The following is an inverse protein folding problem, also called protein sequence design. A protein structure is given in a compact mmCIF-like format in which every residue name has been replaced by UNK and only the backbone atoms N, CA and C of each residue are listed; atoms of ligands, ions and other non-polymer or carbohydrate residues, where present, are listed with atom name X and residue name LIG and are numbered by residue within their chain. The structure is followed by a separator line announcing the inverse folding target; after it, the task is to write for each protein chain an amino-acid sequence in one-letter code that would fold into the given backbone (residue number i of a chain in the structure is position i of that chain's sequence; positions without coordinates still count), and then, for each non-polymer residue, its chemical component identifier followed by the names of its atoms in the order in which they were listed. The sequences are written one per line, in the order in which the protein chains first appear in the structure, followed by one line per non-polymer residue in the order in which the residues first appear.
data_IF_488464822436
#
_entry.id   IF_488464822436
#
_cell.length_a   1.000
_cell.length_b   1.000
_cell.length_c   1.000
_cell.angle_alpha   90.00
_cell.angle_beta   90.00
_cell.angle_gamma   90.00
#
_symmetry.space_group_name_H-M   'P 1'
#
loop_
_entity.id
_entity.type
_entity.pdbx_description
1 polymer ?
#
# COMPACT_ATOMS: atom_id res chain seq x y z
N UNK A 1 -37.47 -13.95 1.38
CA UNK A 1 -36.89 -14.32 0.02
C UNK A 1 -35.46 -13.19 0.59
N UNK A 2 -34.76 -14.54 0.15
CA UNK A 2 -32.83 -13.73 0.77
C UNK A 2 -32.57 -13.09 -0.37
N UNK A 3 -32.61 -11.73 -0.25
CA UNK A 3 -32.09 -11.07 -1.23
C UNK A 3 -30.13 -11.00 -0.84
N UNK A 4 -29.97 -11.63 -1.61
CA UNK A 4 -28.38 -12.01 -2.40
C UNK A 4 -27.87 -10.33 -2.46
N UNK A 5 -27.59 -9.44 -1.44
CA UNK A 5 -26.97 -8.34 -1.86
C UNK A 5 -25.37 -8.96 -3.15
N UNK A 6 -25.49 -8.75 -4.09
CA UNK A 6 -24.22 -9.07 -5.16
C UNK A 6 -23.34 -7.63 -4.53
N UNK A 7 -22.55 -7.91 -3.95
CA UNK A 7 -21.37 -7.21 -3.87
C UNK A 7 -20.91 -6.46 -5.06
N UNK A 8 -21.25 -4.92 -5.94
CA UNK A 8 -20.64 -4.62 -6.52
C UNK A 8 -18.88 -4.65 -6.67
N UNK A 9 -18.08 -5.20 -7.47
CA UNK A 9 -17.18 -5.20 -7.90
C UNK A 9 -16.42 -3.69 -8.01
N UNK A 10 -15.88 -3.70 -7.10
CA UNK A 10 -15.08 -2.04 -7.62
C UNK A 10 -14.09 -2.23 -8.03
N UNK A 11 -13.66 -1.13 -9.24
CA UNK A 11 -13.40 -0.56 -10.18
C UNK A 11 -11.72 -0.61 -9.54
N UNK A 12 -11.00 -1.03 -9.68
CA UNK A 12 -9.32 -1.08 -9.17
C UNK A 12 -8.38 -0.92 -9.90
N UNK A 13 -7.69 0.47 -10.47
CA UNK A 13 -7.25 0.10 -11.88
C UNK A 13 -5.67 0.23 -11.02
N UNK A 14 -4.57 -0.06 -11.62
CA UNK A 14 -2.87 -0.38 -11.46
C UNK A 14 -2.22 0.54 -12.65
N UNK A 15 -1.33 1.42 -12.03
CA UNK A 15 -0.37 2.19 -12.59
C UNK A 15 0.95 2.05 -11.91
N UNK A 16 1.39 2.59 -13.09
CA UNK A 16 3.15 2.73 -12.68
C UNK A 16 4.08 1.28 -13.49
N UNK A 17 5.38 1.91 -13.71
CA UNK A 17 6.32 1.24 -14.89
C UNK A 17 6.22 -0.21 -14.52
N UNK A 18 7.24 -0.69 -15.76
CA UNK A 18 6.81 -2.77 -15.89
C UNK A 18 7.25 -3.23 -14.81
N UNK A 19 8.49 -2.53 -14.50
CA UNK A 19 8.96 -3.34 -13.34
C UNK A 19 8.97 -3.36 -11.78
N UNK A 20 7.59 -2.29 -11.74
CA UNK A 20 7.44 -2.78 -10.05
C UNK A 20 5.98 -3.57 -10.51
N UNK A 21 6.10 -4.84 -11.57
CA UNK A 21 5.23 -5.55 -11.78
C UNK A 21 3.23 -5.41 -11.61
N UNK A 22 3.35 -4.48 -12.60
CA UNK A 22 1.85 -4.14 -12.47
C UNK A 22 0.73 -4.59 -12.80
N UNK A 23 1.21 -5.90 -13.69
CA UNK A 23 0.31 -7.59 -14.08
C UNK A 23 -0.03 -7.81 -12.58
N UNK A 24 1.31 -8.33 -12.21
CA UNK A 24 1.42 -9.12 -10.67
C UNK A 24 0.43 -8.35 -9.40
N UNK A 25 -0.02 -7.08 -9.35
CA UNK A 25 -0.46 -6.28 -8.66
C UNK A 25 -2.03 -6.75 -8.95
N UNK A 26 -2.23 -5.82 -10.02
CA UNK A 26 -3.63 -6.33 -10.78
C UNK A 26 -4.06 -7.61 -10.31
N UNK A 27 -3.17 -8.75 -10.70
CA UNK A 27 -4.19 -10.25 -10.54
C UNK A 27 -3.90 -10.25 -9.44
N UNK A 28 -3.36 -9.79 -8.10
CA UNK A 28 -3.68 -10.07 -6.27
C UNK A 28 -4.80 -9.34 -6.18
N UNK A 29 -5.35 -8.09 -6.65
CA UNK A 29 -6.83 -7.24 -6.52
C UNK A 29 -7.57 -7.10 -7.26
N UNK A 30 -7.63 -8.11 -8.16
CA UNK A 30 -8.64 -8.17 -9.29
C UNK A 30 -8.78 -7.19 -10.08
N UNK A 31 -7.72 -6.66 -10.15
CA UNK A 31 -7.90 -4.77 -10.63
C UNK A 31 -7.32 -4.66 -12.20
N UNK A 32 -7.35 -3.96 -12.81
CA UNK A 32 -7.02 -3.88 -14.33
C UNK A 32 -5.69 -2.60 -14.65
N UNK A 33 -4.47 -2.72 -15.03
CA UNK A 33 -3.31 -1.98 -15.54
C UNK A 33 -3.97 -1.36 -16.56
N UNK A 34 -3.66 0.13 -15.77
CA UNK A 34 -4.62 1.17 -17.09
C UNK A 34 -3.19 2.37 -16.87
N UNK A 35 -3.08 3.21 -18.58
CA UNK A 35 -2.53 4.41 -18.19
C UNK A 35 -3.07 5.82 -18.54
N UNK A 36 -4.76 5.50 -18.37
CA UNK A 36 -5.70 6.74 -18.30
C UNK A 36 -6.32 6.87 -17.00
N UNK A 37 -6.28 7.96 -16.22
CA UNK A 37 -7.16 8.51 -15.21
C UNK A 37 -8.49 8.73 -15.82
N UNK A 38 -9.56 8.19 -14.79
CA UNK A 38 -11.22 9.00 -14.95
C UNK A 38 -12.05 8.61 -13.93
N UNK A 39 -12.82 9.47 -13.52
CA UNK A 39 -13.92 9.45 -13.04
C UNK A 39 -14.46 7.91 -12.52
N UNK A 40 -14.22 6.60 -12.91
CA UNK A 40 -15.47 5.24 -12.77
C UNK A 40 -13.76 4.50 -12.47
N UNK A 41 -12.82 4.83 -11.91
CA UNK A 41 -11.97 4.32 -10.97
C UNK A 41 -12.24 4.78 -9.61
N UNK A 42 -13.19 3.22 -8.96
CA UNK A 42 -13.10 3.88 -7.56
C UNK A 42 -11.63 3.14 -6.36
N UNK A 43 -10.86 2.99 -6.81
CA UNK A 43 -9.36 3.26 -6.07
C UNK A 43 -8.59 3.15 -7.55
N UNK A 44 -7.50 4.22 -6.91
CA UNK A 44 -5.89 3.88 -7.94
C UNK A 44 -4.94 3.14 -7.01
N UNK A 45 -4.49 2.19 -7.23
CA UNK A 45 -3.30 2.04 -6.85
C UNK A 45 -2.04 1.76 -8.04
N UNK A 46 -0.91 2.44 -7.29
CA UNK A 46 0.19 3.06 -7.74
C UNK A 46 1.45 1.74 -7.39
N UNK A 47 1.85 1.57 -8.30
CA UNK A 47 2.99 0.52 -8.64
C UNK A 47 4.18 0.94 -8.43
N UNK A 48 5.03 1.19 -7.69
CA UNK A 48 6.57 1.78 -7.54
C UNK A 48 7.75 0.30 -7.59
N UNK A 49 8.26 0.46 -8.24
CA UNK A 49 9.75 -0.36 -7.96
C UNK A 49 10.79 0.68 -7.07
N UNK A 50 11.45 0.43 -6.04
CA UNK A 50 12.42 1.31 -5.25
C UNK A 50 13.51 1.03 -5.95
N UNK A 51 14.04 0.56 -7.26
CA UNK A 51 15.34 0.78 -8.06
C UNK A 51 15.24 1.18 -9.47
N UNK A 52 14.00 1.53 -9.96
CA UNK A 52 13.62 2.09 -10.76
C UNK A 52 12.94 3.47 -10.60
N UNK A 53 13.04 4.62 -9.90
CA UNK A 53 12.21 5.00 -9.65
C UNK A 53 11.17 5.53 -9.94
N UNK A 54 10.24 6.89 -10.21
CA UNK A 54 9.12 6.91 -10.50
C UNK A 54 9.26 7.73 -11.66
N UNK A 55 8.74 7.68 -12.73
CA UNK A 55 8.68 8.04 -14.39
C UNK A 55 7.55 9.37 -14.00
N UNK A 56 7.94 10.16 -15.61
CA UNK A 56 7.11 10.93 -15.32
C UNK A 56 5.49 11.30 -15.50
N UNK A 57 5.33 10.05 -16.91
CA UNK A 57 3.96 9.42 -17.04
C UNK A 57 3.07 9.08 -15.35
N UNK A 58 3.49 8.40 -14.62
CA UNK A 58 3.27 7.98 -13.57
C UNK A 58 3.19 9.24 -12.67
N UNK A 59 3.81 10.09 -12.62
CA UNK A 59 3.58 11.31 -11.86
C UNK A 59 2.32 12.16 -12.05
N UNK A 60 2.07 11.89 -13.54
CA UNK A 60 1.29 13.24 -14.16
C UNK A 60 -0.76 12.28 -13.82
N UNK A 61 0.08 11.00 -14.37
CA UNK A 61 -1.49 10.07 -13.68
C UNK A 61 -2.20 10.17 -12.24
N UNK A 62 -0.34 10.34 -11.33
CA UNK A 62 -1.12 10.53 -9.98
C UNK A 62 -1.76 12.31 -9.80
N UNK A 63 -1.72 12.88 -10.38
CA UNK A 63 -2.01 14.33 -10.23
C UNK A 63 -3.49 14.33 -11.04
N UNK A 64 -3.48 13.45 -12.45
CA UNK A 64 -5.19 13.55 -12.99
C UNK A 64 -5.98 13.35 -11.86
N UNK A 65 -5.53 12.73 -10.76
CA UNK A 65 -7.05 12.15 -10.04
C UNK A 65 -7.15 13.01 -8.61
N UNK A 66 -6.51 14.47 -8.18
CA UNK A 66 -6.95 15.32 -7.94
C UNK A 66 -8.10 15.84 -8.32
N UNK A 67 -9.33 15.67 -9.57
CA UNK A 67 -10.24 16.42 -10.03
C UNK A 67 -11.57 15.26 -9.47
N UNK A 68 -10.86 13.90 -9.31
CA UNK A 68 -11.93 13.23 -9.18
C UNK A 68 -12.14 12.30 -7.50
N UNK A 69 -10.99 13.31 -6.70
CA UNK A 69 -10.50 13.08 -5.68
C UNK A 69 -10.97 11.32 -5.34
N UNK A 70 -10.42 10.35 -6.39
CA UNK A 70 -9.97 9.06 -5.88
C UNK A 70 -9.17 8.86 -4.87
N UNK A 71 -9.57 7.63 -4.01
CA UNK A 71 -8.74 7.28 -3.36
C UNK A 71 -7.40 6.87 -4.17
N UNK A 72 -6.61 6.72 -3.58
CA UNK A 72 -4.79 6.48 -4.18
C UNK A 72 -4.58 6.00 -2.87
N UNK A 73 -3.89 4.66 -3.26
CA UNK A 73 -2.69 4.18 -2.53
C UNK A 73 -1.74 3.54 -3.30
N UNK A 74 -0.51 3.57 -2.74
CA UNK A 74 1.14 3.48 -2.96
C UNK A 74 1.20 1.84 -3.35
N UNK A 75 1.76 1.07 -3.48
CA UNK A 75 2.15 -0.50 -3.79
C UNK A 75 3.93 -0.11 -4.07
N UNK A 76 4.60 -0.72 -2.94
CA UNK A 76 5.93 -0.44 -2.83
C UNK A 76 6.31 -2.05 -2.79
N UNK A 77 7.11 -2.39 -4.20
CA UNK A 77 7.57 -3.86 -4.45
C UNK A 77 8.66 -4.16 -3.52
N UNK A 78 8.23 -5.27 -2.70
CA UNK A 78 10.09 -5.71 -1.72
C UNK A 78 10.06 -6.65 -2.15
N UNK A 79 11.67 -6.91 -2.57
CA UNK A 79 11.94 -8.36 -3.45
C UNK A 79 12.92 -8.72 -2.73
N UNK A 80 13.34 -9.85 -2.71
CA UNK A 80 15.13 -10.59 -2.59
C UNK A 80 16.08 -9.82 -3.12
N UNK A 81 17.22 -9.66 -2.27
CA UNK A 81 18.34 -8.61 -3.08
C UNK A 81 18.42 -7.10 -3.31
N UNK A 82 17.35 -6.55 -3.33
CA UNK A 82 16.99 -5.14 -3.74
C UNK A 82 18.15 -4.16 -2.66
N UNK A 83 18.81 -3.67 -3.13
CA UNK A 83 19.60 -2.12 -2.57
C UNK A 83 18.73 -1.11 -2.18
N UNK A 84 17.93 -0.85 -2.48
CA UNK A 84 17.00 0.12 -2.26
C UNK A 84 15.71 -0.57 -1.69
N UNK A 85 15.45 0.08 0.12
CA UNK A 85 14.05 -0.46 0.57
C UNK A 85 13.22 0.15 0.45
N UNK A 86 12.47 -0.28 1.28
CA UNK A 86 11.01 0.15 1.20
C UNK A 86 10.74 2.31 1.47
N UNK A 87 11.61 2.59 3.10
CA UNK A 87 11.47 3.62 3.76
C UNK A 87 12.27 4.50 2.40
N UNK A 88 13.54 4.11 1.44
CA UNK A 88 13.70 4.53 0.15
C UNK A 88 12.93 5.41 -0.85
N UNK A 89 12.27 4.33 -0.92
CA UNK A 89 11.16 4.36 -1.80
C UNK A 89 10.01 5.42 -1.60
N UNK A 90 9.32 5.06 -0.34
CA UNK A 90 8.75 6.02 0.38
C UNK A 90 9.13 7.58 0.16
N UNK A 91 10.23 7.92 0.78
CA UNK A 91 11.19 8.86 0.59
C UNK A 91 11.02 9.68 -0.80
N UNK A 92 11.19 8.98 -1.92
CA UNK A 92 10.98 9.05 -3.31
C UNK A 92 10.01 9.42 -3.68
N UNK A 93 8.52 8.92 -3.18
CA UNK A 93 7.47 8.81 -3.72
C UNK A 93 6.81 9.95 -3.04
N UNK A 94 7.04 10.73 -1.72
CA UNK A 94 7.41 11.65 -1.14
C UNK A 94 7.51 13.40 -1.50
N UNK A 95 8.42 12.82 -2.52
CA UNK A 95 8.75 13.93 -3.59
C UNK A 95 8.12 14.50 -4.87
N UNK A 96 7.37 13.60 -5.07
CA UNK A 96 6.58 13.64 -6.49
C UNK A 96 5.41 13.81 -6.53
N UNK A 97 4.74 12.80 -5.58
CA UNK A 97 3.09 12.52 -5.41
C UNK A 97 2.81 13.40 -3.51
N UNK A 98 1.70 13.19 -3.20
CA UNK A 98 1.24 14.35 -2.13
C UNK A 98 1.91 13.55 -0.85
N UNK A 99 2.17 13.88 0.31
CA UNK A 99 2.27 13.33 1.43
C UNK A 99 1.74 12.27 1.73
N UNK A 100 2.67 10.81 1.78
CA UNK A 100 2.14 9.68 1.83
C UNK A 100 2.22 9.24 3.47
N UNK A 101 1.49 8.32 3.65
CA UNK A 101 1.68 7.51 5.58
C UNK A 101 1.71 6.04 5.17
N UNK A 102 2.46 6.02 6.23
CA UNK A 102 3.76 4.81 6.29
C UNK A 102 2.78 3.96 7.77
N UNK A 103 2.28 3.21 6.95
CA UNK A 103 1.20 2.34 8.54
C UNK A 103 1.98 1.23 8.88
N UNK A 104 2.90 0.84 7.95
CA UNK A 104 3.38 -0.60 8.09
C UNK A 104 4.75 -0.20 8.09
N UNK A 105 5.89 -0.76 8.23
CA UNK A 105 7.29 -1.16 8.08
C UNK A 105 7.22 -2.43 7.82
N UNK A 106 8.60 -2.74 6.72
CA UNK A 106 9.32 -3.87 6.54
C UNK A 106 10.07 -4.74 7.60
N UNK A 107 9.95 -6.20 7.70
CA UNK A 107 10.52 -6.84 9.04
C UNK A 107 11.52 -7.65 7.86
N UNK A 108 12.88 -7.50 8.02
CA UNK A 108 13.92 -8.41 7.10
C UNK A 108 14.58 -9.62 7.98
N UNK A 109 14.13 -10.73 7.23
CA UNK A 109 15.04 -12.01 8.04
C UNK A 109 16.65 -12.19 8.01
N UNK A 110 16.84 -13.05 8.26
CA UNK A 110 18.73 -12.99 8.55
C UNK A 110 19.32 -13.02 7.41
N UNK A 111 18.83 -12.94 6.26
CA UNK A 111 19.93 -12.56 5.04
C UNK A 111 18.87 -11.54 4.04
N UNK A 112 18.56 -10.71 4.88
CA UNK A 112 18.00 -9.58 4.44
C UNK A 112 17.09 -9.98 3.28
N UNK A 113 15.98 -10.76 3.28
CA UNK A 113 14.85 -11.22 2.84
C UNK A 113 13.67 -10.74 3.48
N UNK A 114 12.42 -9.88 2.81
CA UNK A 114 11.36 -9.42 3.29
C UNK A 114 10.83 -10.50 3.49
N UNK A 115 10.81 -10.77 4.81
CA UNK A 115 9.78 -11.80 5.91
C UNK A 115 8.54 -11.14 6.38
N UNK A 116 8.36 -10.21 6.71
CA UNK A 116 7.34 -9.27 7.84
C UNK A 116 6.82 -8.01 7.43
N UNK A 117 5.81 -7.57 8.17
CA UNK A 117 5.47 -6.18 8.32
C UNK A 117 5.72 -5.83 9.78
N UNK A 118 5.47 -4.89 10.59
CA UNK A 118 4.85 -4.18 11.79
C UNK A 118 3.87 -2.92 11.40
N UNK A 119 2.95 -3.64 12.24
CA UNK A 119 1.93 -2.26 12.21
C UNK A 119 2.66 -1.21 13.57
N UNK A 120 2.52 -0.08 12.97
CA UNK A 120 2.45 1.47 13.73
C UNK A 120 1.02 2.30 14.63
N UNK A 121 0.29 1.15 14.02
CA UNK A 121 -0.73 1.64 15.28
C UNK A 121 -0.71 1.27 16.39
N UNK A 122 -0.66 -0.52 16.01
CA UNK A 122 -0.74 -1.52 17.68
C UNK A 122 0.46 -2.13 17.52
N UNK A 123 1.46 -2.21 16.72
CA UNK A 123 2.54 -2.82 16.92
C UNK A 123 2.36 -4.28 16.90
N UNK A 124 1.52 -4.74 16.30
CA UNK A 124 1.64 -5.97 15.47
C UNK A 124 2.44 -6.07 14.82
N UNK A 125 3.37 -7.27 14.80
CA UNK A 125 3.95 -8.56 13.50
C UNK A 125 3.31 -9.19 12.88
N UNK A 126 3.48 -9.40 11.60
CA UNK A 126 3.05 -10.62 10.85
C UNK A 126 4.45 -10.90 10.43
N UNK A 127 4.53 -12.38 10.10
CA UNK A 127 5.41 -12.66 9.57
C UNK A 127 4.94 -14.13 8.38
N UNK A 128 5.33 -13.43 6.77
CA UNK A 128 4.50 -13.80 5.76
C UNK A 128 5.40 -15.45 5.74
N UNK A 129 6.72 -15.78 6.01
CA UNK A 129 7.72 -17.08 5.80
C UNK A 129 6.77 -18.30 5.94
N UNK A 130 5.42 -18.05 7.15
CA UNK A 130 4.23 -19.01 7.27
C UNK A 130 3.14 -19.00 6.63
N UNK A 131 2.65 -20.25 6.30
CA UNK A 131 1.37 -20.31 5.61
C UNK A 131 0.32 -20.76 6.58
N UNK A 132 -0.59 -20.61 6.93
CA UNK A 132 -1.05 -19.23 6.79
C UNK A 132 0.24 -17.91 7.48
N UNK A 133 0.16 -16.56 7.50
CA UNK A 133 0.94 -15.62 7.79
C UNK A 133 0.56 -15.84 9.31
N UNK A 134 1.90 -15.77 10.26
CA UNK A 134 1.43 -15.59 11.71
C UNK A 134 1.43 -13.99 12.28
N UNK A 135 1.01 -13.98 12.99
CA UNK A 135 0.87 -12.61 13.78
C UNK A 135 0.98 -12.58 15.18
N UNK A 136 1.98 -11.79 15.70
CA UNK A 136 2.39 -11.86 17.42
C UNK A 136 2.72 -9.92 17.65
N UNK A 137 2.47 -9.80 18.83
CA UNK A 137 3.10 -8.30 19.38
C UNK A 137 4.47 -8.11 19.03
N UNK A 138 4.92 -7.24 18.38
CA UNK A 138 6.60 -7.12 18.55
C UNK A 138 7.07 -7.18 19.86
N UNK A 139 7.87 -7.32 20.34
CA UNK A 139 8.65 -7.35 21.26
C UNK A 139 9.16 -6.25 21.67
N UNK A 140 9.82 -5.90 22.99
CA UNK A 140 10.43 -4.86 23.56
C UNK A 140 11.34 -3.95 22.56
N UNK A 141 12.19 -4.85 22.20
CA UNK A 141 13.06 -4.20 21.27
C UNK A 141 13.02 -4.00 19.95
N UNK A 142 12.33 -4.36 19.35
CA UNK A 142 11.29 -3.81 18.17
C UNK A 142 11.15 -2.77 18.58
N UNK A 143 9.83 -2.89 19.33
CA UNK A 143 9.16 -1.70 20.08
C UNK A 143 9.90 -0.34 20.18
N UNK A 144 11.58 -0.54 20.29
CA UNK A 144 12.37 0.80 20.68
C UNK A 144 12.76 1.22 19.07
N UNK A 145 13.07 0.14 18.76
CA UNK A 145 13.79 0.39 17.27
C UNK A 145 12.49 1.32 16.75
N UNK A 146 11.58 0.75 16.39
CA UNK A 146 10.11 1.36 15.67
C UNK A 146 9.92 2.92 16.13
N UNK A 147 9.98 3.33 17.37
CA UNK A 147 9.58 4.03 18.21
C UNK A 147 9.17 5.41 17.44
N UNK A 148 10.64 6.08 17.19
CA UNK A 148 10.36 7.39 16.23
C UNK A 148 9.55 7.30 14.96
N UNK A 149 9.48 6.27 14.20
CA UNK A 149 8.61 5.80 12.90
C UNK A 149 7.12 6.15 13.44
N UNK A 150 6.58 5.22 14.59
CA UNK A 150 6.04 5.29 15.05
C UNK A 150 4.88 6.49 15.59
N UNK A 151 5.61 7.67 16.37
CA UNK A 151 5.79 8.62 16.51
C UNK A 151 5.10 9.77 15.52
N UNK A 152 5.95 9.52 14.45
CA UNK A 152 5.60 10.05 13.28
C UNK A 152 4.31 9.94 12.43
N UNK A 153 4.20 8.49 12.73
CA UNK A 153 2.37 8.00 12.41
C UNK A 153 1.70 8.57 13.10
N UNK A 154 1.73 8.76 14.38
CA UNK A 154 0.30 8.67 14.85
C UNK A 154 0.09 9.86 14.96
N UNK A 155 1.53 11.04 14.89
CA UNK A 155 1.44 12.39 14.70
C UNK A 155 0.69 12.99 13.23
N UNK A 156 0.88 12.00 12.40
CA UNK A 156 0.12 12.34 11.10
C UNK A 156 -1.22 12.13 11.30
N UNK A 157 -1.57 10.65 11.95
CA UNK A 157 -3.54 10.25 12.20
C UNK A 157 -4.07 10.90 12.99
N UNK A 158 -3.39 11.78 13.73
CA UNK A 158 -4.11 12.33 14.62
C UNK A 158 -5.24 13.62 14.11
N UNK A 159 -4.96 13.97 13.02
CA UNK A 159 -5.23 15.43 12.34
C UNK A 159 -6.24 14.23 10.95
N UNK A 160 -6.26 12.54 10.90
CA UNK A 160 -7.18 12.38 9.91
C UNK A 160 -8.66 11.84 10.73
N UNK A 161 -9.43 12.24 10.02
CA UNK A 161 -10.81 11.60 10.56
C UNK A 161 -10.76 9.60 9.73
N UNK A 162 -11.82 9.15 10.26
CA UNK A 162 -12.39 8.18 9.90
C UNK A 162 -12.81 8.34 8.63
N UNK A 163 -12.15 7.56 7.89
CA UNK A 163 -12.89 7.20 6.42
C UNK A 163 -11.84 7.95 5.07
N UNK A 164 -10.94 9.09 6.02
CA UNK A 164 -10.03 9.84 4.87
C UNK A 164 -9.30 9.54 3.85
N UNK A 165 -9.32 7.88 3.39
CA UNK A 165 -9.15 7.36 2.67
C UNK A 165 -9.66 6.85 1.73
N UNK A 166 -11.07 6.55 1.66
CA UNK A 166 -12.32 6.65 0.99
C UNK A 166 -12.76 7.91 0.76
N UNK A 167 -12.37 8.69 1.27
CA UNK A 167 -12.25 10.29 0.63
C UNK A 167 -11.69 10.68 -0.34
N UNK A 168 -10.22 9.87 -0.52
CA UNK A 168 -8.87 10.35 -1.28
C UNK A 168 -8.69 12.03 -1.06
N UNK A 169 -8.31 11.65 0.51
CA UNK A 169 -7.56 12.67 1.78
C UNK A 169 -6.07 12.26 2.02
N UNK A 170 -6.43 10.81 2.44
CA UNK A 170 -5.12 9.82 3.01
C UNK A 170 -4.67 9.00 1.78
N UNK A 171 -2.74 9.08 1.83
CA UNK A 171 -2.69 7.96 0.49
C UNK A 171 -1.61 7.13 1.47
N UNK A 172 -1.77 6.01 1.80
CA UNK A 172 -1.08 5.26 2.33
C UNK A 172 -0.38 4.32 1.46
N UNK A 173 1.06 4.01 1.97
CA UNK A 173 1.95 3.65 0.89
C UNK A 173 2.14 2.22 1.96
N UNK A 174 2.46 0.97 0.93
CA UNK A 174 2.22 -0.34 1.73
C UNK A 174 3.54 -1.12 0.82
N UNK A 175 4.23 -2.00 1.72
CA UNK A 175 4.90 -2.99 0.74
C UNK A 175 4.74 -4.16 0.28
N UNK A 176 4.51 -4.61 -0.65
CA UNK A 176 4.00 -5.27 -1.22
C UNK A 176 5.11 -6.51 -2.00
N UNK A 177 4.95 -7.81 -1.78
CA UNK A 177 5.37 -8.95 -2.61
C UNK A 177 4.59 -10.13 -2.88
N UNK A 178 4.33 -10.15 -3.98
CA UNK A 178 3.03 -10.75 -4.47
C UNK A 178 4.11 -12.26 -4.59
N UNK A 179 5.02 -12.97 -4.41
CA UNK A 179 5.51 -13.91 -4.31
C UNK A 179 5.27 -15.10 -3.23
N UNK A 180 5.49 -13.81 -2.13
CA UNK A 180 5.13 -14.72 -0.74
C UNK A 180 4.22 -14.02 -0.04
N UNK A 181 3.11 -13.00 -0.62
CA UNK A 181 1.90 -12.99 -0.48
C UNK A 181 2.40 -10.93 0.71
N UNK A 182 3.20 -11.00 1.18
CA UNK A 182 4.00 -9.94 1.89
C UNK A 182 3.03 -8.76 1.70
N UNK A 183 1.86 -7.81 2.71
CA UNK A 183 1.33 -6.86 2.43
C UNK A 183 0.28 -7.14 1.36
N UNK A 184 -0.33 -8.29 1.11
CA UNK A 184 -1.42 -8.26 0.33
C UNK A 184 -2.91 -8.06 0.83
N UNK A 185 -2.73 -8.73 2.37
CA UNK A 185 -3.78 -8.43 3.27
C UNK A 185 -3.84 -7.39 3.44
N UNK A 186 -2.91 -6.23 3.74
CA UNK A 186 -3.01 -4.99 4.64
C UNK A 186 -3.68 -4.03 3.06
N UNK A 187 -3.12 -4.05 1.84
CA UNK A 187 -4.30 -3.63 0.79
C UNK A 187 -5.75 -3.83 0.75
N UNK A 188 -5.94 -5.15 0.81
CA UNK A 188 -7.27 -5.40 0.80
C UNK A 188 -8.20 -4.85 2.02
N UNK A 189 -7.45 -4.69 3.16
CA UNK A 189 -7.74 -3.83 4.66
C UNK A 189 -8.44 -2.55 4.08
N UNK A 190 -8.00 -2.12 3.16
CA UNK A 190 -7.81 -0.70 2.61
C UNK A 190 -8.95 -0.56 1.78
N UNK A 191 -8.85 -1.91 1.08
CA UNK A 191 -9.73 -1.65 -0.01
C UNK A 191 -11.56 -2.31 -0.16
N UNK A 192 -11.18 -2.53 1.68
CA UNK A 192 -12.48 -2.86 2.35
C UNK A 192 -13.40 -1.78 2.84
N UNK A 193 -12.09 -0.75 2.93
CA UNK A 193 -13.05 0.89 3.36
C UNK A 193 -13.84 1.04 2.26
N UNK A 194 -13.94 0.82 1.28
CA UNK A 194 -14.11 1.62 0.27
C UNK A 194 -15.41 0.90 0.16
N UNK A 195 -16.85 2.10 -0.08
CA UNK A 195 -18.26 1.97 -0.29
C UNK A 195 -18.49 0.87 -1.66
N UNK A 196 -19.68 0.29 -1.43
CA UNK A 196 -19.85 -0.86 -2.20
C UNK A 196 -20.44 0.26 -3.20
N UNK A 197 -20.42 -0.24 -4.46
CA UNK A 197 -21.50 0.91 -5.69
C UNK A 197 -22.69 0.25 -5.50
N UNK A 198 -23.43 1.15 -5.24
CA UNK A 198 -25.16 1.11 -5.19
C UNK A 198 -25.80 1.28 -7.06
#
# INVERSE_FOLDING_TARGET
MSSTSRDAVKSVNIYGHISALPESIAAAFGGTVSTIAGPECDVAIFAINPAAGIDGPTIELWKSFDEFQTPRLVVITVMDGMEMDFDDAVLLANRVFDPLVTPHLVLHGEAGTPIGTISLNDLTTTDYSTNPPTRSTADDELQEIVKDFREEFLDQMVEMEEGAFAAGILFPAIPVNTGNGLGIDLVKEFLAELPSRS
#
